data_IF_064178276249
#
_entry.id   IF_064178276249
#
_cell.length_a   1.000
_cell.length_b   1.000
_cell.length_c   1.000
_cell.angle_alpha   90.00
_cell.angle_beta   90.00
_cell.angle_gamma   90.00
#
_symmetry.space_group_name_H-M   'P 1'
#
loop_
_entity.id
_entity.type
_entity.pdbx_description
1 polymer ?
#
# COMPACT_ATOMS: atom_id res chain seq x y z
N UNK A 1 13.50 13.82 -4.46
CA UNK A 1 12.64 14.81 -3.26
C UNK A 1 12.79 15.38 -2.14
N UNK A 2 13.91 14.89 -1.96
CA UNK A 2 15.00 15.78 -1.01
C UNK A 2 15.21 17.38 -1.15
N UNK A 3 15.77 17.32 -2.73
CA UNK A 3 16.14 18.81 -3.39
C UNK A 3 15.03 19.30 -4.02
N UNK A 4 13.49 19.42 -4.08
CA UNK A 4 12.70 20.01 -3.81
C UNK A 4 12.17 20.47 -3.02
N UNK A 5 12.64 20.60 -1.94
CA UNK A 5 11.90 20.60 -0.35
C UNK A 5 12.42 21.25 0.08
N UNK A 6 13.40 22.02 -0.33
CA UNK A 6 14.71 22.90 0.14
C UNK A 6 15.12 22.71 1.40
N UNK A 7 15.40 21.25 1.86
CA UNK A 7 15.71 21.11 3.35
C UNK A 7 17.04 21.32 3.62
N UNK A 8 17.34 21.13 4.47
CA UNK A 8 18.78 21.59 4.98
C UNK A 8 19.74 20.54 5.64
N UNK A 9 21.07 20.11 5.22
CA UNK A 9 21.73 18.68 5.20
C UNK A 9 21.65 18.18 6.35
N UNK A 10 21.60 18.57 7.30
CA UNK A 10 20.79 17.93 8.81
C UNK A 10 19.44 17.37 8.63
N UNK A 11 18.68 18.18 8.22
CA UNK A 11 17.22 17.49 7.94
C UNK A 11 17.28 16.65 6.90
N UNK A 12 17.94 16.87 5.80
CA UNK A 12 17.95 15.68 4.64
C UNK A 12 18.72 14.68 5.77
N UNK A 13 19.65 14.32 6.53
CA UNK A 13 20.16 13.15 7.63
C UNK A 13 19.45 12.55 8.13
N UNK A 14 18.74 13.45 8.79
CA UNK A 14 17.34 12.94 9.92
C UNK A 14 16.44 12.57 9.08
N UNK A 15 15.46 12.90 7.96
CA UNK A 15 14.82 12.41 7.25
C UNK A 15 14.76 10.62 6.72
N UNK A 16 16.54 11.19 6.23
CA UNK A 16 16.86 9.62 5.49
C UNK A 16 17.07 8.29 6.67
N UNK A 17 17.38 9.01 7.37
CA UNK A 17 17.37 7.79 8.70
C UNK A 17 15.85 7.46 9.07
N UNK A 18 15.17 8.42 9.43
CA UNK A 18 13.50 8.61 9.98
C UNK A 18 13.15 7.44 8.68
N UNK A 19 13.70 7.58 7.55
CA UNK A 19 12.88 7.05 6.43
C UNK A 19 13.09 5.58 6.69
N UNK A 20 14.34 5.18 6.55
CA UNK A 20 15.30 3.72 6.60
C UNK A 20 14.66 2.77 7.81
N UNK A 21 14.60 3.84 9.11
CA UNK A 21 14.06 2.77 10.26
C UNK A 21 12.57 2.41 9.94
N UNK A 22 11.56 3.50 9.44
CA UNK A 22 10.57 3.22 8.84
C UNK A 22 10.49 1.94 7.99
N UNK A 23 11.40 2.44 6.76
CA UNK A 23 10.95 1.06 5.94
C UNK A 23 11.26 -0.63 6.49
N UNK A 24 12.33 -0.51 7.61
CA UNK A 24 12.75 -1.92 8.16
C UNK A 24 11.25 -1.94 9.31
N UNK A 25 10.71 -1.36 9.41
CA UNK A 25 9.57 -2.00 10.78
C UNK A 25 8.34 -2.29 9.58
N UNK A 26 8.02 -1.23 8.43
CA UNK A 26 7.10 -1.37 7.13
C UNK A 26 7.11 -3.21 6.73
N UNK A 27 8.41 -3.37 6.70
CA UNK A 27 8.92 -4.64 5.89
C UNK A 27 8.40 -5.61 7.12
N UNK A 28 8.44 -5.65 8.30
CA UNK A 28 8.15 -6.88 9.12
C UNK A 28 6.63 -7.19 9.25
N UNK A 29 6.44 -5.63 9.42
CA UNK A 29 4.74 -5.50 9.76
C UNK A 29 4.03 -6.19 8.74
N UNK A 30 4.56 -6.17 7.41
CA UNK A 30 3.80 -6.44 6.00
C UNK A 30 4.56 -8.39 5.91
N UNK A 31 5.56 -8.13 6.55
CA UNK A 31 5.90 -10.01 7.09
C UNK A 31 4.48 -11.00 8.08
N UNK A 32 4.40 -10.15 9.39
CA UNK A 32 3.74 -10.35 10.02
C UNK A 32 1.85 -10.80 9.42
N UNK A 33 1.87 -9.95 8.29
CA UNK A 33 0.45 -9.61 8.12
C UNK A 33 0.26 -10.98 7.18
N UNK A 34 1.16 -10.99 5.69
CA UNK A 34 1.52 -12.30 4.66
C UNK A 34 1.30 -13.52 5.98
N UNK A 35 2.03 -13.54 7.11
CA UNK A 35 1.96 -14.75 8.19
C UNK A 35 0.65 -15.00 8.21
N UNK A 36 0.15 -14.16 9.16
CA UNK A 36 -1.36 -14.38 9.32
C UNK A 36 -2.42 -14.89 8.05
N UNK A 37 -2.46 -14.04 7.18
CA UNK A 37 -2.83 -14.77 5.75
C UNK A 37 -2.73 -16.28 5.86
N UNK A 38 -1.19 -16.52 5.76
CA UNK A 38 -1.59 -18.06 5.40
C UNK A 38 -1.62 -18.83 6.20
N UNK A 39 -1.59 -18.30 7.42
CA UNK A 39 -2.71 -19.21 8.70
C UNK A 39 -4.24 -19.19 8.87
N UNK A 40 -4.76 -18.01 7.79
CA UNK A 40 -6.06 -18.21 7.79
C UNK A 40 -6.68 -19.01 6.48
N UNK A 41 -5.21 -19.28 5.85
CA UNK A 41 -6.00 -20.00 4.77
C UNK A 41 -5.50 -21.45 5.00
N UNK A 42 -4.79 -21.95 5.61
CA UNK A 42 -4.70 -23.38 6.29
C UNK A 42 -5.59 -23.54 7.08
N UNK A 43 -6.52 -23.01 8.27
CA UNK A 43 -7.72 -23.03 9.10
C UNK A 43 -8.54 -23.05 8.00
N UNK A 44 -8.88 -22.40 6.51
CA UNK A 44 -9.92 -22.62 6.04
C UNK A 44 -9.84 -24.04 5.10
N UNK A 45 -8.73 -24.33 4.91
CA UNK A 45 -8.57 -25.77 4.08
C UNK A 45 -8.23 -26.86 4.92
N UNK A 46 -8.98 -26.71 5.96
CA UNK A 46 -8.89 -27.95 6.52
C UNK A 46 -10.48 -28.98 6.21
N UNK A 47 -10.13 -30.09 6.79
CA UNK A 47 -11.35 -30.92 6.06
C UNK A 47 -13.05 -30.21 6.69
N UNK A 48 -12.61 -30.45 8.25
CA UNK A 48 -13.64 -29.59 9.24
C UNK A 48 -13.16 -27.95 9.39
N UNK A 49 -14.32 -27.23 9.08
CA UNK A 49 -14.61 -25.60 9.38
C UNK A 49 -14.35 -25.85 10.77
N UNK A 50 -13.73 -25.29 11.47
CA UNK A 50 -13.59 -25.00 12.59
C UNK A 50 -13.73 -23.17 12.24
N UNK A 51 -15.55 -22.73 12.73
CA UNK A 51 -15.54 -21.31 12.47
C UNK A 51 -15.33 -20.38 13.73
N UNK A 52 -15.36 -20.78 14.82
CA UNK A 52 -14.28 -19.82 15.73
C UNK A 52 -12.80 -19.71 15.58
N UNK A 53 -12.18 -20.80 15.18
CA UNK A 53 -10.63 -20.91 15.15
C UNK A 53 -10.61 -19.83 13.51
N UNK A 54 -11.25 -19.53 12.15
CA UNK A 54 -11.18 -19.09 11.29
C UNK A 54 -11.64 -17.68 11.99
N UNK A 55 -12.75 -17.48 12.28
CA UNK A 55 -12.89 -15.93 12.70
C UNK A 55 -11.84 -15.40 13.68
N UNK A 56 -11.60 -16.16 14.71
CA UNK A 56 -9.70 -15.71 15.68
C UNK A 56 -8.82 -15.87 14.57
N UNK A 57 -8.72 -16.22 13.54
CA UNK A 57 -7.21 -15.80 12.68
C UNK A 57 -8.10 -15.21 11.53
N UNK A 58 -9.26 -14.39 11.18
CA UNK A 58 -9.77 -13.66 10.59
C UNK A 58 -8.89 -12.12 11.29
N UNK A 59 -9.46 -12.02 12.64
CA UNK A 59 -9.50 -10.73 13.26
C UNK A 59 -7.43 -10.99 13.66
N UNK A 60 -6.73 -11.97 13.62
CA UNK A 60 -5.34 -11.44 13.78
C UNK A 60 -4.96 -10.70 12.22
N UNK A 61 -5.59 -11.06 11.18
CA UNK A 61 -5.13 -10.57 10.22
C UNK A 61 -5.55 -8.96 9.68
N UNK A 62 -6.87 -8.89 10.29
CA UNK A 62 -7.58 -7.52 10.33
C UNK A 62 -6.28 -6.58 11.53
N UNK A 63 -5.82 -7.14 12.35
CA UNK A 63 -5.62 -6.03 13.36
C UNK A 63 -3.56 -6.20 12.87
N UNK A 64 -2.45 -7.17 12.02
CA UNK A 64 -1.82 -7.17 11.30
C UNK A 64 -1.78 -5.61 10.18
N UNK A 65 -3.37 -5.73 9.59
CA UNK A 65 -3.48 -4.88 8.63
C UNK A 65 -3.66 -3.53 9.28
N UNK A 66 -4.19 -3.58 10.39
CA UNK A 66 -4.09 -2.02 10.77
C UNK A 66 -3.33 -1.55 11.85
N UNK A 67 -2.07 -2.44 12.03
CA UNK A 67 -0.74 -2.11 12.42
C UNK A 67 -0.40 -1.62 11.29
N UNK A 68 -0.10 -2.11 9.91
CA UNK A 68 0.40 -1.81 8.77
C UNK A 68 0.08 -0.52 8.68
N UNK A 69 -1.19 -0.36 8.51
CA UNK A 69 -1.45 1.33 8.51
C UNK A 69 -1.40 2.38 9.09
N UNK A 70 -1.22 1.71 10.29
CA UNK A 70 -1.25 2.94 11.67
C UNK A 70 0.81 3.52 11.67
N UNK A 71 1.12 2.38 11.35
CA UNK A 71 2.74 2.74 10.95
C UNK A 71 3.05 3.66 10.28
N UNK A 72 2.23 3.21 9.02
CA UNK A 72 2.48 4.16 7.82
C UNK A 72 2.12 5.52 7.99
N UNK A 73 1.01 5.82 8.64
CA UNK A 73 0.43 7.05 9.12
C UNK A 73 1.46 7.89 9.69
N UNK A 74 1.85 7.00 11.07
CA UNK A 74 2.99 7.74 12.06
C UNK A 74 4.08 8.14 11.36
N UNK A 75 4.37 7.87 10.44
CA UNK A 75 5.92 8.27 9.58
C UNK A 75 5.26 9.35 8.62
N UNK A 76 3.96 9.80 7.98
CA UNK A 76 3.80 10.49 7.79
C UNK A 76 3.31 11.70 8.72
N UNK A 77 3.40 11.77 9.60
CA UNK A 77 2.95 12.35 11.16
C UNK A 77 4.45 13.07 11.54
N UNK A 78 5.27 12.36 11.70
CA UNK A 78 6.90 12.44 12.02
C UNK A 78 7.24 13.43 11.10
N UNK A 79 7.23 13.30 9.61
CA UNK A 79 7.60 14.00 8.46
C UNK A 79 6.87 15.51 8.30
N UNK A 80 5.41 15.24 8.74
CA UNK A 80 5.22 17.18 8.98
C UNK A 80 5.77 17.44 10.15
N UNK A 81 5.60 17.11 11.05
CA UNK A 81 6.58 17.21 11.63
C UNK A 81 7.71 18.30 12.07
N UNK A 82 8.80 17.27 11.46
CA UNK A 82 10.11 17.74 10.69
C UNK A 82 10.03 19.02 9.56
N UNK A 83 9.01 18.69 9.08
CA UNK A 83 9.11 19.56 7.82
C UNK A 83 8.44 20.58 7.69
N UNK A 84 7.82 20.77 8.74
CA UNK A 84 6.34 21.81 8.83
C UNK A 84 5.35 21.82 8.38
N UNK A 85 4.54 23.19 8.36
CA UNK A 85 2.82 22.80 7.91
C UNK A 85 3.50 23.04 6.17
N UNK A 86 4.29 24.57 5.70
CA UNK A 86 4.07 25.07 4.38
C UNK A 86 4.82 23.95 3.69
N UNK A 87 6.02 23.28 3.95
CA UNK A 87 6.64 22.60 3.15
C UNK A 87 5.99 21.13 3.17
N UNK A 88 4.95 20.64 3.59
CA UNK A 88 4.35 19.88 3.99
C UNK A 88 3.05 20.09 3.00
N UNK A 89 2.10 21.08 2.91
CA UNK A 89 0.97 21.11 1.94
C UNK A 89 1.98 21.24 0.01
N UNK A 90 3.19 22.01 0.29
CA UNK A 90 3.82 21.81 -1.41
C UNK A 90 3.96 20.43 -1.53
N UNK A 91 4.48 19.73 -0.36
CA UNK A 91 4.53 18.34 -0.37
C UNK A 91 3.48 17.33 -0.91
N UNK A 92 2.31 17.43 -0.56
CA UNK A 92 1.14 17.46 -0.76
C UNK A 92 0.79 17.69 -1.94
N UNK A 93 0.32 18.71 -2.39
CA UNK A 93 0.07 19.10 -3.43
C UNK A 93 0.85 18.78 -5.20
N UNK A 94 2.23 18.26 -4.33
CA UNK A 94 2.68 17.44 -5.58
C UNK A 94 2.47 15.93 -5.66
N UNK A 95 2.50 15.17 -4.41
CA UNK A 95 1.96 13.42 -4.10
C UNK A 95 0.78 13.91 -5.19
N UNK A 96 -0.52 14.62 -4.91
CA UNK A 96 -1.63 14.71 -5.53
C UNK A 96 -1.54 15.20 -7.15
N UNK A 97 -0.77 15.85 -7.87
CA UNK A 97 -0.83 15.82 -9.12
C UNK A 97 -0.13 14.60 -9.54
N UNK A 98 0.83 13.93 -8.75
CA UNK A 98 1.48 12.73 -9.16
C UNK A 98 0.11 11.69 -9.24
N UNK A 99 -0.38 11.29 -8.40
CA UNK A 99 -1.57 10.80 -8.36
C UNK A 99 -2.53 10.64 -9.52
N UNK A 100 -3.11 11.83 -9.91
CA UNK A 100 -4.24 12.36 -10.91
C UNK A 100 -3.26 12.32 -12.23
N UNK A 101 -1.65 12.24 -12.58
CA UNK A 101 -0.81 12.14 -13.65
C UNK A 101 -0.68 10.50 -13.96
N UNK A 102 -1.12 9.20 -12.67
CA UNK A 102 -0.83 8.54 -12.70
C UNK A 102 -1.95 7.49 -13.23
N UNK A 103 -3.56 8.07 -12.25
CA UNK A 103 -4.49 7.78 -13.06
C UNK A 103 -5.11 8.07 -14.35
N UNK A 104 -4.41 8.86 -15.10
CA UNK A 104 -4.66 9.77 -16.61
C UNK A 104 -4.21 8.46 -17.32
N UNK A 105 -2.67 8.28 -16.93
CA UNK A 105 -1.98 6.94 -17.90
C UNK A 105 -2.32 5.68 -17.48
N UNK A 106 -2.76 5.09 -16.50
CA UNK A 106 -3.68 3.99 -15.93
C UNK A 106 -4.74 4.06 -16.53
N UNK A 107 -5.91 4.77 -17.61
CA UNK A 107 -6.56 4.64 -18.22
C UNK A 107 -6.63 4.15 -19.37
N UNK A 108 -5.29 4.56 -19.88
CA UNK A 108 -4.68 4.47 -21.60
C UNK A 108 -4.23 2.44 -21.68
N UNK A 109 -3.78 1.81 -20.08
CA UNK A 109 -3.12 0.42 -20.32
C UNK A 109 -4.34 0.01 -19.99
N UNK A 110 -5.53 0.18 -19.42
CA UNK A 110 -6.70 -0.34 -19.61
C UNK A 110 -7.64 -0.47 -21.05
N UNK A 111 -7.45 0.31 -21.50
CA UNK A 111 -8.20 0.51 -23.19
C UNK A 111 -7.85 -0.48 -24.18
N UNK A 112 -6.28 -0.59 -23.69
CA UNK A 112 -5.67 -1.24 -25.03
C UNK A 112 -5.89 -2.95 -24.86
N UNK A 113 -6.47 -3.44 -23.63
CA UNK A 113 -7.09 -4.79 -22.80
C UNK A 113 -8.01 -5.10 -23.73
N UNK A 114 -9.03 -4.26 -23.92
CA UNK A 114 -10.35 -4.34 -24.44
C UNK A 114 -10.41 -4.86 -25.90
N UNK A 115 -9.51 -4.57 -26.48
CA UNK A 115 -9.33 -4.86 -28.07
C UNK A 115 -8.70 -6.30 -28.77
N UNK A 116 -8.56 -6.49 -27.63
CA UNK A 116 -7.56 -8.24 -27.93
C UNK A 116 -8.81 -9.66 -27.38
N UNK A 117 -9.86 -9.20 -26.95
CA UNK A 117 -10.76 -10.21 -26.49
C UNK A 117 -11.79 -10.49 -27.53
N UNK A 118 -11.94 -9.98 -28.78
CA UNK A 118 -13.18 -9.87 -29.45
C UNK A 118 -13.25 -11.00 -30.86
N UNK A 119 -12.40 -12.34 -30.51
CA UNK A 119 -12.06 -13.62 -31.15
C UNK A 119 -13.11 -14.81 -30.74
N UNK A 120 -14.11 -15.08 -31.14
CA UNK A 120 -14.28 -15.93 -31.91
C UNK A 120 -16.28 -16.27 -31.32
N UNK A 121 -17.27 -15.84 -31.90
CA UNK A 121 -18.42 -16.02 -31.85
C UNK A 121 -18.91 -16.97 -32.90
N UNK A 122 -18.52 -18.03 -32.61
CA UNK A 122 -18.34 -19.72 -33.56
C UNK A 122 -20.22 -19.79 -34.26
N UNK A 123 -20.37 -20.28 -35.31
CA UNK A 123 -21.48 -20.32 -36.11
C UNK A 123 -22.52 -21.74 -35.17
N UNK A 124 -23.39 -21.03 -35.59
CA UNK A 124 -24.70 -22.68 -34.97
C UNK A 124 -26.03 -21.45 -35.57
N UNK A 125 -26.74 -21.95 -36.12
CA UNK A 125 -27.22 -22.94 -37.51
C UNK A 125 -28.85 -22.67 -38.06
N UNK A 126 -29.09 -22.85 -39.09
CA UNK A 126 -30.32 -22.85 -39.93
C UNK A 126 -30.96 -23.90 -39.36
#
# INVERSE_FOLDING_TARGET
MTEQLNLNDEEKGALDELFLDNRRKLIDLKGTMERERLELENVFEKESLDEPAVMAQFKRLEDARANLATERFRFVIEVRKMIGYDRFQSLKAFFTRLCRERERHGGERSKLKKYDHGGHARQWNE
#
